data_IF_099294143929
#
_entry.id   IF_099294143929
#
_cell.length_a   1.000
_cell.length_b   1.000
_cell.length_c   1.000
_cell.angle_alpha   90.00
_cell.angle_beta   90.00
_cell.angle_gamma   90.00
#
_symmetry.space_group_name_H-M   'P 1'
#
loop_
_entity.id
_entity.type
_entity.pdbx_description
1 polymer ?
#
# COMPACT_ATOMS: atom_id res chain seq x y z
N UNK A 1 -0.78 12.10 24.56
CA UNK A 1 0.38 11.79 23.28
C UNK A 1 -0.01 11.84 22.21
N UNK A 2 0.67 12.20 21.22
CA UNK A 2 0.47 12.56 20.18
C UNK A 2 -0.21 11.25 19.26
N UNK A 3 -1.42 11.47 18.96
CA UNK A 3 -2.19 10.09 18.09
C UNK A 3 -1.40 10.16 16.70
N UNK A 4 -1.28 10.99 15.89
CA UNK A 4 -0.42 10.83 14.25
C UNK A 4 1.33 11.39 14.57
N UNK A 5 1.88 10.91 14.01
CA UNK A 5 3.48 11.91 13.66
C UNK A 5 3.91 11.65 12.72
N UNK A 6 5.23 12.29 12.62
CA UNK A 6 5.28 12.22 11.16
C UNK A 6 7.65 11.76 11.59
N UNK A 7 8.32 10.56 10.64
CA UNK A 7 9.40 10.05 11.25
C UNK A 7 10.01 10.19 9.50
N UNK A 8 11.00 11.41 9.74
CA UNK A 8 11.91 11.04 7.92
C UNK A 8 12.93 10.64 8.57
N UNK A 9 13.41 9.45 9.62
CA UNK A 9 14.37 9.51 10.13
C UNK A 9 15.85 8.34 8.68
N UNK A 10 16.28 9.59 8.62
CA UNK A 10 17.39 8.68 7.39
C UNK A 10 17.20 9.50 6.00
N UNK A 11 17.63 8.70 5.00
CA UNK A 11 17.31 8.78 3.55
C UNK A 11 16.67 7.64 2.96
N UNK A 12 15.98 7.70 2.52
CA UNK A 12 15.17 6.77 0.95
C UNK A 12 16.23 6.07 0.84
N UNK A 13 15.96 4.91 0.67
CA UNK A 13 16.27 3.88 -0.05
C UNK A 13 16.62 3.71 -1.64
N UNK A 14 17.18 3.09 -1.92
CA UNK A 14 17.24 2.80 -3.32
C UNK A 14 16.14 1.88 -4.24
N UNK A 15 15.10 2.04 -4.94
CA UNK A 15 14.33 1.95 -5.42
C UNK A 15 14.40 0.54 -5.99
N UNK A 16 13.62 -0.15 -6.06
CA UNK A 16 13.15 -1.56 -7.06
C UNK A 16 13.34 -1.25 -8.34
N UNK A 17 11.94 -0.34 -8.25
CA UNK A 17 11.72 0.15 -9.91
C UNK A 17 12.19 1.29 -9.91
N UNK A 18 12.21 1.28 -11.31
CA UNK A 18 12.42 3.20 -11.31
C UNK A 18 11.11 4.16 -11.27
N UNK A 19 11.14 5.37 -11.06
CA UNK A 19 10.62 6.42 -10.61
C UNK A 19 9.18 6.35 -11.62
N UNK A 20 9.26 6.35 -13.26
CA UNK A 20 9.15 6.12 -14.66
C UNK A 20 7.84 4.96 -14.31
N UNK A 21 8.67 3.57 -13.91
CA UNK A 21 8.02 2.87 -13.67
C UNK A 21 6.31 2.65 -12.20
N UNK A 22 7.09 3.78 -11.60
CA UNK A 22 6.02 3.85 -10.25
C UNK A 22 5.14 4.85 -10.74
N UNK A 23 5.49 6.12 -11.08
CA UNK A 23 4.65 7.13 -11.89
C UNK A 23 3.68 6.01 -12.77
N UNK A 24 4.12 5.69 -13.67
CA UNK A 24 2.99 4.27 -14.92
C UNK A 24 2.27 3.44 -14.16
N UNK A 25 2.18 2.79 -13.04
CA UNK A 25 1.40 2.68 -12.09
C UNK A 25 0.23 3.31 -11.72
N UNK A 26 0.62 4.33 -11.11
CA UNK A 26 0.33 5.73 -10.28
C UNK A 26 -0.83 6.38 -11.38
N UNK A 27 -0.98 6.31 -12.69
CA UNK A 27 -0.95 7.27 -13.66
C UNK A 27 -2.39 6.26 -14.02
N UNK A 28 -2.19 4.72 -14.48
CA UNK A 28 -2.93 4.06 -14.52
C UNK A 28 -4.35 3.80 -13.98
N UNK A 29 -3.50 3.71 -12.65
CA UNK A 29 -4.54 3.80 -11.20
C UNK A 29 -5.20 5.10 -11.18
N UNK A 30 -4.98 6.22 -11.07
CA UNK A 30 -5.57 7.07 -11.36
C UNK A 30 -6.84 7.43 -12.58
N UNK A 31 -6.30 6.89 -13.62
CA UNK A 31 -7.20 7.02 -14.87
C UNK A 31 -7.96 6.47 -14.66
N UNK A 32 -8.10 5.17 -13.97
CA UNK A 32 -9.40 4.28 -13.44
C UNK A 32 -9.75 5.14 -12.55
N UNK A 33 -9.50 4.95 -11.74
CA UNK A 33 -10.70 6.08 -10.61
C UNK A 33 -11.24 7.45 -11.29
N UNK A 34 -10.76 7.82 -12.22
CA UNK A 34 -11.26 8.88 -12.79
C UNK A 34 -12.35 8.47 -13.60
N UNK A 35 -12.24 7.18 -14.37
CA UNK A 35 -13.19 6.70 -15.67
C UNK A 35 -14.84 5.80 -14.42
N UNK A 36 -14.12 5.28 -13.15
CA UNK A 36 -14.97 4.20 -12.25
C UNK A 36 -15.42 6.19 -11.67
N UNK A 37 -15.74 7.24 -11.59
CA UNK A 37 -15.92 8.48 -10.46
C UNK A 37 -15.49 7.75 -9.42
N UNK A 38 -13.97 7.54 -8.53
CA UNK A 38 -13.55 7.25 -7.25
C UNK A 38 -12.63 8.22 -6.92
N UNK A 39 -12.71 9.32 -6.04
CA UNK A 39 -12.19 10.20 -5.83
C UNK A 39 -10.85 9.76 -4.80
N UNK A 40 -10.82 8.79 -4.17
CA UNK A 40 -9.79 8.14 -3.31
C UNK A 40 -9.51 6.46 -3.25
N UNK A 41 -8.53 6.26 -2.88
CA UNK A 41 -8.74 4.74 -2.68
C UNK A 41 -7.43 4.27 -1.36
N UNK A 42 -7.83 3.43 -0.70
CA UNK A 42 -7.52 2.93 0.12
C UNK A 42 -7.09 1.40 0.44
N UNK A 43 -5.59 1.36 0.04
CA UNK A 43 -5.14 -0.38 0.06
C UNK A 43 -5.04 -0.73 1.40
N UNK A 44 -4.94 -1.64 1.76
CA UNK A 44 -4.82 -2.12 3.13
C UNK A 44 -3.91 -3.28 2.90
N UNK A 45 -3.75 -3.93 1.56
CA UNK A 45 -3.32 -5.39 1.30
C UNK A 45 -1.74 -4.76 1.05
N UNK A 46 -1.24 -6.20 1.78
CA UNK A 46 0.79 -6.07 1.06
C UNK A 46 0.71 -5.98 0.04
N UNK A 47 0.24 -6.37 -1.05
CA UNK A 47 0.45 -6.86 -2.34
C UNK A 47 0.24 -5.25 -3.12
N UNK A 48 -0.94 -4.51 -2.49
CA UNK A 48 -1.24 -2.85 -3.14
C UNK A 48 -0.66 -2.02 -2.79
N UNK A 49 0.02 -2.14 -1.64
CA UNK A 49 0.48 -1.26 -0.64
C UNK A 49 1.87 -1.33 -1.37
N UNK A 50 2.79 -2.71 -1.68
CA UNK A 50 3.81 -2.60 -2.22
C UNK A 50 3.74 -2.10 -3.66
N UNK A 51 3.02 -2.48 -4.34
CA UNK A 51 2.92 -2.20 -5.96
C UNK A 51 2.99 -0.62 -6.29
N UNK A 52 2.26 -0.12 -5.30
CA UNK A 52 1.89 1.54 -5.63
C UNK A 52 2.98 2.32 -4.58
N UNK A 53 3.71 1.89 -3.86
CA UNK A 53 4.50 2.44 -2.75
C UNK A 53 5.66 2.09 -2.38
N UNK A 54 6.50 0.71 -3.29
CA UNK A 54 7.27 0.21 -2.74
C UNK A 54 7.16 -0.87 -1.27
N UNK A 55 6.47 -0.33 -0.31
CA UNK A 55 6.63 -0.48 1.07
C UNK A 55 5.98 -1.96 1.29
N UNK A 56 6.75 -3.04 1.84
CA UNK A 56 6.70 -4.39 1.85
C UNK A 56 5.94 -4.21 3.75
N UNK A 57 4.98 -4.45 4.38
CA UNK A 57 4.77 -4.15 5.69
C UNK A 57 4.77 -5.29 6.60
N UNK A 58 4.85 -5.23 7.45
CA UNK A 58 5.20 -6.01 8.80
C UNK A 58 3.65 -5.93 9.69
N UNK A 59 2.76 -6.47 9.20
CA UNK A 59 1.33 -6.63 10.13
C UNK A 59 1.40 -6.19 12.15
N UNK A 60 1.83 -7.49 12.22
CA UNK A 60 2.05 -7.95 13.70
C UNK A 60 0.37 -7.76 14.23
N UNK A 61 -0.27 -7.83 14.00
CA UNK A 61 -1.61 -7.61 14.25
C UNK A 61 -2.25 -5.71 13.79
N UNK A 62 -1.24 -5.07 13.52
CA UNK A 62 -1.50 -3.77 13.27
C UNK A 62 -1.90 -3.74 12.04
N UNK A 63 -3.27 -2.59 11.56
CA UNK A 63 -3.29 -2.22 9.99
C UNK A 63 -2.37 -1.14 9.31
N UNK A 64 -2.17 -1.32 8.14
CA UNK A 64 -1.70 -0.38 7.01
C UNK A 64 -2.58 -0.11 6.04
N UNK A 65 -2.11 1.20 6.04
CA UNK A 65 -2.77 1.81 4.78
C UNK A 65 -2.24 2.32 3.91
N UNK A 66 -2.38 2.51 2.22
CA UNK A 66 -2.09 3.56 1.32
C UNK A 66 -2.90 4.42 0.48
N UNK A 67 -3.27 5.87 0.80
CA UNK A 67 -4.47 6.66 0.24
C UNK A 67 -3.97 6.99 -0.83
N UNK A 68 -4.59 7.32 -1.76
CA UNK A 68 -4.06 7.73 -3.31
C UNK A 68 -5.18 8.05 -3.75
N UNK A 69 -5.24 9.45 -4.27
CA UNK A 69 -6.20 10.86 -4.89
C UNK A 69 -5.78 11.00 -6.23
N UNK A 70 -6.28 11.68 -6.92
CA UNK A 70 -5.51 12.30 -8.09
C UNK A 70 -4.29 12.65 -8.19
N UNK A 71 -3.90 13.32 -6.74
CA UNK A 71 -2.88 14.20 -6.20
C UNK A 71 -1.99 13.94 -5.32
N UNK A 72 -2.40 12.77 -4.25
CA UNK A 72 -1.40 12.66 -3.21
C UNK A 72 -1.26 10.77 -3.56
N UNK A 73 -0.23 10.34 -2.76
CA UNK A 73 0.34 9.08 -2.68
C UNK A 73 0.56 9.31 -1.10
N UNK A 74 -0.18 8.33 0.06
CA UNK A 74 0.42 8.99 1.57
C UNK A 74 0.51 7.22 2.22
N UNK A 75 1.58 6.49 2.77
CA UNK A 75 1.21 5.54 3.23
C UNK A 75 0.83 6.14 4.62
N UNK A 76 0.24 4.93 5.55
CA UNK A 76 -0.19 5.44 6.68
C UNK A 76 0.50 3.85 7.62
N UNK A 77 1.27 4.02 8.44
CA UNK A 77 2.38 2.84 9.19
C UNK A 77 1.80 3.47 10.50
N UNK A 78 2.08 1.97 11.46
CA UNK A 78 3.15 1.97 12.58
C UNK A 78 3.74 2.56 13.22
N UNK A 79 3.68 3.39 14.32
CA UNK A 79 5.23 4.11 14.94
C UNK A 79 5.88 2.88 15.36
N UNK A 80 5.86 1.54 15.42
CA UNK A 80 6.84 0.78 15.74
C UNK A 80 7.65 0.76 14.66
N UNK A 81 7.42 1.00 12.89
CA UNK A 81 8.37 1.12 12.12
C UNK A 81 9.29 1.91 12.16
N UNK A 82 8.66 3.30 13.01
CA UNK A 82 9.67 4.17 13.08
C UNK A 82 9.70 4.58 11.84
N UNK A 83 10.95 5.38 10.91
CA UNK A 83 11.23 5.88 9.86
C UNK A 83 11.06 4.72 8.76
N UNK A 84 11.51 3.31 8.77
CA UNK A 84 11.04 2.80 7.61
C UNK A 84 9.98 2.73 6.61
N UNK A 85 9.54 3.16 6.98
CA UNK A 85 7.68 2.87 6.13
C UNK A 85 8.19 4.38 4.80
N UNK A 86 8.73 5.23 5.73
CA UNK A 86 8.95 6.36 5.22
C UNK A 86 10.34 6.32 3.99
N UNK A 87 10.93 5.75 4.03
CA UNK A 87 12.76 5.41 3.76
C UNK A 87 12.33 4.70 2.24
N UNK A 88 11.53 3.44 2.90
CA UNK A 88 11.20 2.71 1.73
C UNK A 88 10.07 3.09 0.71
N UNK A 89 9.15 3.72 1.23
CA UNK A 89 7.64 4.32 0.17
C UNK A 89 8.29 4.63 -0.92
N UNK A 90 7.82 5.25 -2.15
CA UNK A 90 7.71 5.82 -3.11
C UNK A 90 6.90 7.02 -2.84
N UNK A 91 6.00 7.32 -1.84
CA UNK A 91 5.36 8.41 -1.39
C UNK A 91 5.28 9.24 -0.34
N UNK A 92 4.74 9.50 0.37
CA UNK A 92 4.69 10.38 1.47
C UNK A 92 4.21 9.80 2.91
N UNK A 93 4.00 9.30 4.10
CA UNK A 93 4.22 8.54 4.96
C UNK A 93 3.36 9.50 6.19
N UNK A 94 2.45 9.18 6.76
CA UNK A 94 1.81 9.59 8.27
C UNK A 94 1.99 8.01 9.23
N UNK A 95 2.42 8.32 10.29
CA UNK A 95 2.34 7.22 11.07
C UNK A 95 1.17 7.44 12.54
N UNK A 96 0.67 6.37 12.65
CA UNK A 96 -0.38 6.74 13.80
C UNK A 96 0.29 5.59 15.07
N UNK A 97 0.30 6.16 16.05
CA UNK A 97 0.61 5.13 17.53
C UNK A 97 -0.18 4.54 18.28
N UNK A 98 -0.06 3.85 19.28
CA UNK A 98 -0.57 2.87 19.95
C UNK A 98 -1.18 3.52 20.89
N UNK A 99 -1.18 4.70 21.52
CA UNK A 99 -1.48 5.48 22.67
C UNK A 99 -2.81 5.53 22.75
N UNK A 100 -3.98 5.05 21.64
CA UNK A 100 -5.14 5.10 21.75
C UNK A 100 -5.47 4.57 20.68
N UNK A 101 -7.30 3.43 20.71
CA UNK A 101 -7.58 2.83 19.99
C UNK A 101 -7.89 3.48 18.79
N UNK A 102 -7.65 3.10 17.80
CA UNK A 102 -8.36 3.29 16.15
C UNK A 102 -7.61 4.31 15.74
N UNK A 103 -6.18 4.65 16.36
CA UNK A 103 -5.79 5.73 15.65
C UNK A 103 -5.61 5.69 13.93
N UNK A 104 -5.47 4.39 13.57
CA UNK A 104 -4.94 4.30 12.25
C UNK A 104 -6.60 4.83 11.19
N UNK A 105 -7.73 4.62 11.74
CA UNK A 105 -8.92 5.15 11.29
C UNK A 105 -9.06 6.85 11.61
N UNK A 106 -8.37 7.34 12.26
CA UNK A 106 -8.08 8.66 12.63
C UNK A 106 -7.22 9.22 11.26
N UNK A 107 -5.78 8.59 11.27
CA UNK A 107 -4.82 9.02 10.26
C UNK A 107 -5.73 8.53 8.89
N UNK A 108 -6.80 7.67 8.11
CA UNK A 108 -7.28 7.69 7.07
C UNK A 108 -8.29 8.50 6.96
N UNK A 109 -8.73 9.23 7.79
CA UNK A 109 -10.23 10.29 7.93
C UNK A 109 -9.65 11.52 7.90
N UNK A 110 -8.19 11.96 8.14
CA UNK A 110 -7.45 12.99 7.94
C UNK A 110 -6.93 13.46 6.15
N UNK A 111 -6.57 11.79 6.03
CA UNK A 111 -5.93 11.66 4.89
C UNK A 111 -7.25 11.59 3.25
N UNK A 112 -8.54 11.28 3.45
CA UNK A 112 -9.42 10.86 2.69
C UNK A 112 -10.09 11.95 3.18
N UNK A 113 -11.51 12.43 2.26
CA UNK A 113 -12.85 13.25 2.35
C UNK A 113 -13.33 12.33 2.50
N UNK A 114 -14.40 12.95 4.02
CA UNK A 114 -15.80 12.09 4.45
C UNK A 114 -16.92 12.28 2.98
N UNK A 115 -16.82 12.07 1.84
CA UNK A 115 -17.76 12.49 0.85
C UNK A 115 -17.39 11.47 -0.22
N UNK A 116 -18.30 11.44 -1.19
CA UNK A 116 -17.99 10.65 -2.41
C UNK A 116 -17.59 9.73 -2.66
N UNK A 117 -16.69 9.16 -3.54
CA UNK A 117 -16.64 7.33 -3.33
C UNK A 117 -15.41 6.95 -3.30
N UNK A 118 -14.97 6.41 -2.32
CA UNK A 118 -13.80 5.83 -2.12
C UNK A 118 -13.66 4.34 -2.18
N UNK A 119 -12.65 3.69 -3.06
CA UNK A 119 -11.84 2.77 -3.02
C UNK A 119 -11.72 1.79 -2.23
N UNK A 120 -12.31 0.94 -1.96
CA UNK A 120 -11.52 -0.04 -0.85
C UNK A 120 -11.58 -1.98 -1.53
N UNK A 121 -10.74 -2.45 -0.73
CA UNK A 121 -10.25 -3.62 -1.17
C UNK A 121 -11.19 -5.02 -0.60
N UNK A 122 -12.56 -5.31 -1.38
CA UNK A 122 -13.70 -6.08 -0.66
C UNK A 122 -12.94 -7.41 -0.09
N UNK A 123 -11.54 -7.93 -1.67
CA UNK A 123 -11.75 -9.02 -1.40
C UNK A 123 -10.38 -9.28 -0.18
N UNK A 124 -9.78 -8.43 0.59
CA UNK A 124 -8.91 -8.10 1.91
C UNK A 124 -9.28 -7.29 3.35
N UNK A 125 -10.33 -6.14 3.00
CA UNK A 125 -10.84 -6.09 4.42
C UNK A 125 -11.25 -6.65 5.11
N UNK A 126 -11.41 -7.13 6.60
CA UNK A 126 -12.06 -7.86 6.99
C UNK A 126 -13.36 -6.93 7.39
N UNK A 127 -14.23 -7.33 8.12
CA UNK A 127 -15.56 -7.21 8.49
C UNK A 127 -15.36 -6.01 9.62
N UNK A 128 -15.00 -6.04 10.46
CA UNK A 128 -14.36 -4.96 12.11
C UNK A 128 -13.74 -4.04 11.35
N UNK A 129 -12.94 -3.65 10.23
CA UNK A 129 -12.22 -3.12 10.03
C UNK A 129 -13.07 -2.52 9.06
N UNK A 130 -13.57 -2.97 8.06
CA UNK A 130 -14.85 -2.26 7.21
C UNK A 130 -16.18 -1.49 7.84
N UNK A 131 -16.49 -2.15 8.89
CA UNK A 131 -17.41 -1.41 10.07
C UNK A 131 -16.37 0.07 10.70
N UNK A 132 -15.56 0.09 11.16
CA UNK A 132 -14.86 1.12 11.80
C UNK A 132 -14.35 1.96 10.49
N UNK A 133 -14.18 1.55 9.26
CA UNK A 133 -14.00 2.33 8.11
C UNK A 133 -15.14 3.28 7.59
N UNK A 134 -16.38 2.60 7.72
CA UNK A 134 -17.71 3.04 7.46
C UNK A 134 -18.18 4.70 8.57
N UNK A 135 -17.82 3.72 9.69
CA UNK A 135 -18.08 4.72 10.78
C UNK A 135 -17.44 6.08 10.99
N UNK A 136 -16.14 5.51 10.13
CA UNK A 136 -14.41 6.57 9.95
C UNK A 136 -15.51 7.71 9.16
N UNK A 137 -15.85 7.71 7.97
CA UNK A 137 -16.56 7.82 6.60
C UNK A 137 -17.44 7.80 6.22
N UNK A 138 -18.50 8.66 7.23
CA UNK A 138 -19.82 7.84 7.10
C UNK A 138 -20.93 8.26 6.16
N UNK A 139 -20.34 9.30 5.58
CA UNK A 139 -21.02 10.20 4.25
C UNK A 139 -20.09 9.46 3.01
N UNK A 140 -18.99 9.08 3.35
CA UNK A 140 -18.60 8.56 1.38
C UNK A 140 -19.14 7.00 1.43
N UNK A 141 -19.21 6.85 -0.10
CA UNK A 141 -19.52 5.83 -0.68
C UNK A 141 -18.26 4.89 -0.84
N UNK A 142 -18.52 3.48 -0.25
CA UNK A 142 -17.37 2.87 -0.23
C UNK A 142 -17.65 1.92 -1.44
N UNK A 143 -16.65 1.62 -2.35
CA UNK A 143 -16.84 0.65 -3.39
C UNK A 143 -15.39 0.02 -3.58
N UNK A 144 -15.92 -0.90 -4.50
CA UNK A 144 -14.84 -2.26 -4.91
C UNK A 144 -13.95 -1.89 -5.67
N UNK A 145 -12.40 -1.70 -5.46
CA UNK A 145 -11.14 -1.59 -6.57
C UNK A 145 -10.18 -2.71 -6.75
N UNK A 146 -10.47 -3.65 -5.72
CA UNK A 146 -9.77 -5.31 -5.90
C UNK A 146 -9.64 -5.65 -7.23
N UNK A 147 -11.05 -5.80 -8.15
CA UNK A 147 -10.86 -6.20 -9.39
C UNK A 147 -9.99 -5.42 -10.43
N UNK A 148 -10.40 -4.26 -10.26
CA UNK A 148 -9.24 -3.32 -11.09
C UNK A 148 -8.14 -3.21 -10.99
N UNK A 149 -7.51 -3.39 -9.34
CA UNK A 149 -5.93 -2.95 -9.41
C UNK A 149 -5.36 -4.64 -10.32
N UNK A 150 -6.17 -5.73 -9.38
CA UNK A 150 -5.73 -7.07 -9.82
C UNK A 150 -5.76 -7.19 -11.57
N UNK A 151 -6.30 -6.82 -12.24
CA UNK A 151 -6.11 -6.60 -14.00
C UNK A 151 -5.19 -5.33 -14.09
N UNK A 152 -4.62 -4.56 -13.61
CA UNK A 152 -3.61 -4.26 -13.97
C UNK A 152 -2.60 -4.61 -13.30
N UNK A 153 -2.65 -5.47 -12.16
CA UNK A 153 -1.15 -6.34 -12.29
C UNK A 153 -1.00 -7.64 -12.93
N UNK A 154 -1.65 -7.87 -13.86
CA UNK A 154 -1.74 -9.35 -14.38
C UNK A 154 -0.48 -8.91 -15.56
N UNK A 155 -0.27 -7.80 -15.88
CA UNK A 155 0.50 -7.72 -17.42
C UNK A 155 1.59 -7.05 -16.45
N UNK A 156 3.00 -7.94 -16.67
CA UNK A 156 4.63 -6.99 -16.48
C UNK A 156 4.91 -6.17 -16.92
N UNK A 157 5.21 -5.04 -16.51
CA UNK A 157 6.00 -4.27 -17.14
C UNK A 157 7.69 -5.18 -17.73
N UNK A 158 8.65 -4.46 -18.39
CA UNK A 158 9.93 -4.67 -18.86
C UNK A 158 10.34 -4.90 -17.23
N UNK A 159 11.08 -4.18 -16.36
CA UNK A 159 11.27 -3.99 -15.28
C UNK A 159 10.73 -5.25 -14.16
N UNK A 160 9.70 -5.40 -14.26
CA UNK A 160 8.77 -6.50 -13.51
C UNK A 160 9.59 -7.80 -14.06
N UNK A 161 9.37 -7.77 -15.13
CA UNK A 161 9.61 -8.85 -16.14
C UNK A 161 11.47 -9.19 -15.77
N UNK A 162 12.48 -8.73 -15.45
CA UNK A 162 13.78 -8.67 -15.28
C UNK A 162 13.86 -8.98 -13.51
N UNK A 163 12.91 -8.47 -12.74
CA UNK A 163 13.23 -8.89 -11.71
C UNK A 163 12.52 -10.34 -10.92
N UNK A 164 11.62 -10.44 -12.29
CA UNK A 164 11.32 -12.22 -12.18
C UNK A 164 12.14 -13.30 -12.31
N UNK A 165 13.07 -12.57 -13.54
CA UNK A 165 14.13 -13.53 -13.62
C UNK A 165 14.89 -14.17 -13.22
N UNK A 166 15.82 -12.41 -12.24
CA UNK A 166 16.42 -12.13 -11.06
C UNK A 166 15.79 -13.52 -10.04
N UNK A 167 14.78 -13.35 -9.61
CA UNK A 167 14.39 -14.53 -9.14
C UNK A 167 13.79 -15.72 -9.38
N UNK A 168 13.87 -15.86 -10.23
CA UNK A 168 13.77 -17.36 -11.01
C UNK A 168 15.42 -17.77 -10.97
N UNK A 169 16.43 -17.16 -10.99
CA UNK A 169 17.81 -17.56 -10.92
C UNK A 169 18.20 -17.24 -9.76
N UNK A 170 17.50 -17.06 -8.24
CA UNK A 170 17.78 -17.12 -7.08
C UNK A 170 17.68 -18.95 -6.90
N UNK A 171 15.94 -18.64 -7.36
CA UNK A 171 15.35 -20.77 -7.13
C UNK A 171 16.07 -21.70 -7.74
N UNK A 172 17.02 -20.96 -9.31
CA UNK A 172 17.57 -22.26 -9.75
C UNK A 172 18.40 -22.72 -8.46
N UNK A 173 19.44 -21.41 -7.93
CA UNK A 173 20.59 -21.66 -6.83
C UNK A 173 20.01 -22.77 -5.69
N UNK A 174 18.74 -22.16 -5.02
CA UNK A 174 18.27 -23.38 -3.77
C UNK A 174 17.75 -23.64 -4.25
N UNK A 175 17.18 -24.82 -5.39
CA UNK A 175 17.18 -26.06 -6.28
C UNK A 175 18.60 -27.17 -5.95
N UNK A 176 19.37 -26.59 -6.43
CA UNK A 176 20.76 -26.82 -6.83
C UNK A 176 21.58 -27.31 -4.98
N UNK A 177 21.23 -26.38 -4.62
CA UNK A 177 21.51 -26.31 -2.54
C UNK A 177 20.90 -27.25 -2.37
N UNK A 178 19.59 -27.73 -2.32
CA UNK A 178 18.73 -28.51 -1.83
C UNK A 178 19.41 -30.19 -2.29
N UNK A 179 19.29 -30.15 -3.27
CA UNK A 179 20.50 -31.34 -4.24
C UNK A 179 21.80 -31.76 -3.51
N UNK A 180 22.30 -31.06 -3.50
CA UNK A 180 23.59 -30.70 -2.61
C UNK A 180 23.64 -31.59 -1.35
N UNK A 181 22.38 -30.98 -0.69
CA UNK A 181 22.15 -31.29 0.96
C UNK A 181 21.54 -33.03 0.86
N UNK A 182 20.93 -33.74 0.11
CA UNK A 182 20.15 -34.56 0.24
C UNK A 182 21.60 -35.68 -0.15
N UNK A 183 21.58 -36.60 1.19
CA UNK A 183 22.54 -37.78 1.10
C UNK A 183 21.68 -39.20 1.08
#
# INVERSE_FOLDING_TARGET
MNQLISIQNGRKQTPIFSAAEMENRLAKLRTQMAVENIDAVIFTSIHNINYYNHFVYCSFGRPYGLVVTQDKLKSITANIDGGHPWRRGFGENVIFTDWEKDNYFKALQQEVTNSGRVGIEYDHINLENLKKLQDALSDAELVDISKITMRQRMVKSAEEIELIRNGAQVADIGGAACVEAIR
#
